data_IF_267824519144
#
_entry.id   IF_267824519144
#
_cell.length_a   1.000
_cell.length_b   1.000
_cell.length_c   1.000
_cell.angle_alpha   90.00
_cell.angle_beta   90.00
_cell.angle_gamma   90.00
#
_symmetry.space_group_name_H-M   'P 1'
#
loop_
_entity.id
_entity.type
_entity.pdbx_description
1 polymer ?
#
# COMPACT_ATOMS: atom_id res chain seq x y z
N UNK A 1 27.48 12.34 -14.37
CA UNK A 1 26.96 10.89 -13.98
C UNK A 1 28.59 10.22 -14.27
N UNK A 2 29.33 9.67 -13.16
CA UNK A 2 30.39 8.96 -13.58
C UNK A 2 30.38 7.72 -13.64
N UNK A 3 31.45 7.23 -14.20
CA UNK A 3 31.21 6.15 -14.88
C UNK A 3 31.31 4.75 -13.77
N UNK A 4 32.14 5.08 -12.41
CA UNK A 4 31.95 4.19 -11.36
C UNK A 4 30.53 4.13 -10.69
N UNK A 5 29.31 4.71 -10.86
CA UNK A 5 28.65 4.47 -10.16
C UNK A 5 27.38 3.58 -11.24
N UNK A 6 28.05 3.72 -12.35
CA UNK A 6 27.24 2.83 -13.20
C UNK A 6 27.75 1.35 -13.33
N UNK A 7 29.02 1.02 -12.79
CA UNK A 7 29.42 -0.03 -12.56
C UNK A 7 28.79 -0.73 -11.11
N UNK A 8 29.00 0.18 -10.35
CA UNK A 8 27.95 -0.10 -8.45
C UNK A 8 26.92 -0.52 -8.81
N UNK A 9 26.15 0.07 -9.46
CA UNK A 9 24.91 -0.41 -9.85
C UNK A 9 24.50 -1.70 -10.57
N UNK A 10 25.70 -1.93 -10.95
CA UNK A 10 25.44 -3.65 -11.81
C UNK A 10 25.62 -4.43 -10.25
N UNK A 11 26.72 -4.13 -9.10
CA UNK A 11 27.01 -5.30 -8.45
C UNK A 11 25.76 -5.50 -7.62
N UNK A 12 24.66 -4.29 -6.95
CA UNK A 12 23.57 -4.36 -6.48
C UNK A 12 22.71 -5.61 -7.00
N UNK A 13 22.43 -4.81 -8.31
CA UNK A 13 21.48 -5.74 -9.28
C UNK A 13 21.96 -6.80 -9.81
N UNK A 14 23.58 -7.35 -8.96
CA UNK A 14 23.98 -8.72 -9.70
C UNK A 14 23.94 -9.35 -8.23
N UNK A 15 23.96 -9.00 -7.28
CA UNK A 15 23.71 -9.59 -5.67
C UNK A 15 22.30 -9.80 -5.40
N UNK A 16 21.50 -9.19 -6.04
CA UNK A 16 19.97 -9.06 -6.07
C UNK A 16 19.48 -10.23 -6.63
N UNK A 17 20.38 -9.93 -8.58
CA UNK A 17 19.96 -10.82 -9.72
C UNK A 17 20.39 -12.40 -9.48
N UNK A 18 21.24 -12.55 -8.92
CA UNK A 18 21.76 -13.50 -8.82
C UNK A 18 21.13 -14.30 -7.40
N UNK A 19 20.16 -13.07 -6.33
CA UNK A 19 19.07 -14.28 -5.57
C UNK A 19 17.90 -13.90 -6.11
N UNK A 20 17.46 -13.16 -7.19
CA UNK A 20 16.26 -13.40 -7.65
C UNK A 20 16.52 -14.87 -8.89
N UNK A 21 17.47 -14.84 -9.30
CA UNK A 21 17.68 -15.96 -10.08
C UNK A 21 17.39 -17.36 -9.63
N UNK A 22 17.99 -17.47 -8.29
CA UNK A 22 18.00 -18.77 -7.49
C UNK A 22 16.66 -19.03 -6.73
N UNK A 23 15.63 -17.34 -6.57
CA UNK A 23 14.39 -18.00 -5.34
C UNK A 23 13.69 -17.88 -6.75
N UNK A 24 13.45 -17.81 -8.04
CA UNK A 24 12.78 -17.56 -9.32
C UNK A 24 13.24 -19.68 -9.30
N UNK A 25 13.91 -20.45 -9.25
CA UNK A 25 13.92 -21.98 -9.51
C UNK A 25 13.42 -22.52 -8.63
N UNK A 26 12.39 -22.22 -7.26
CA UNK A 26 11.76 -22.94 -6.42
C UNK A 26 10.53 -22.72 -6.60
N UNK A 27 9.80 -21.73 -6.93
CA UNK A 27 8.28 -21.67 -6.93
C UNK A 27 7.60 -22.12 -7.79
N UNK A 28 7.21 -23.56 -7.15
CA UNK A 28 6.11 -24.60 -7.90
C UNK A 28 5.70 -25.24 -6.88
N UNK A 29 4.71 -24.96 -6.53
CA UNK A 29 3.76 -25.75 -5.53
C UNK A 29 2.62 -25.36 -5.25
N UNK A 30 1.53 -25.26 -5.08
CA UNK A 30 -0.40 -24.74 -5.12
C UNK A 30 -0.48 -24.33 -4.03
N UNK A 31 -1.39 -23.38 -4.11
CA UNK A 31 -1.92 -22.34 -2.85
C UNK A 31 -3.53 -22.30 -2.52
N UNK A 32 -3.90 -23.03 -1.97
CA UNK A 32 -5.01 -23.19 -1.41
C UNK A 32 -6.03 -21.64 -1.04
N UNK A 33 -7.61 -22.00 -1.33
CA UNK A 33 -8.53 -21.27 -1.50
C UNK A 33 -9.03 -21.09 0.54
N UNK A 34 -9.34 -19.72 0.53
CA UNK A 34 -10.06 -19.29 1.35
C UNK A 34 -11.30 -19.69 1.25
N UNK A 35 -12.27 -21.09 2.06
CA UNK A 35 -13.92 -21.11 2.01
C UNK A 35 -14.40 -19.94 2.31
N UNK A 36 -15.33 -19.58 1.74
CA UNK A 36 -16.44 -18.73 2.37
C UNK A 36 -17.40 -19.61 3.20
N UNK A 37 -17.96 -19.23 4.01
CA UNK A 37 -19.04 -19.47 4.66
C UNK A 37 -20.35 -19.63 3.64
N UNK A 38 -21.27 -20.42 3.87
CA UNK A 38 -22.79 -20.69 3.12
C UNK A 38 -23.86 -20.03 4.15
N UNK A 39 -24.59 -19.25 3.79
CA UNK A 39 -26.19 -19.08 3.94
C UNK A 39 -26.64 -18.53 5.63
N UNK A 40 -27.48 -17.60 5.92
CA UNK A 40 -28.96 -18.47 5.48
C UNK A 40 -29.61 -16.81 5.31
N UNK A 41 -30.71 -16.89 4.38
CA UNK A 41 -32.22 -16.18 4.42
C UNK A 41 -32.28 -16.16 5.63
N UNK A 42 -33.36 -15.28 6.87
CA UNK A 42 -34.03 -15.00 7.79
C UNK A 42 -34.60 -13.60 7.93
N UNK A 43 -36.17 -14.13 7.81
CA UNK A 43 -37.50 -12.61 7.28
C UNK A 43 -36.99 -11.23 8.08
N UNK A 44 -37.59 -10.44 8.05
CA UNK A 44 -38.48 -9.48 8.26
C UNK A 44 -38.94 -9.29 9.45
N UNK A 45 -38.62 -8.55 10.48
CA UNK A 45 -39.63 -8.13 11.38
C UNK A 45 -39.76 -6.85 11.98
N UNK A 46 -40.97 -6.29 12.27
CA UNK A 46 -41.46 -5.17 12.38
C UNK A 46 -40.31 -3.87 13.44
N UNK A 47 -40.40 -2.51 12.57
CA UNK A 47 -40.14 -1.25 13.50
C UNK A 47 -40.97 -1.20 14.52
N UNK A 48 -41.27 -0.78 16.04
CA UNK A 48 -41.57 -0.58 16.63
C UNK A 48 -41.21 1.09 16.78
N UNK A 49 -42.00 2.16 17.00
CA UNK A 49 -42.67 3.93 16.54
C UNK A 49 -41.59 4.11 18.19
N UNK A 50 -40.73 5.13 18.01
CA UNK A 50 -40.63 6.07 19.31
C UNK A 50 -39.93 7.57 18.64
N UNK A 51 -40.81 8.85 18.77
CA UNK A 51 -40.68 10.06 19.50
C UNK A 51 -39.48 11.26 18.90
N UNK A 52 -40.04 12.19 18.74
CA UNK A 52 -39.48 13.69 18.26
C UNK A 52 -37.98 13.64 19.07
N UNK A 53 -37.35 13.74 18.24
CA UNK A 53 -35.83 14.20 18.98
C UNK A 53 -34.72 13.90 17.78
N UNK A 54 -35.05 14.10 16.59
CA UNK A 54 -33.96 14.04 15.55
C UNK A 54 -32.50 15.33 15.84
N UNK A 55 -31.45 14.02 16.65
CA UNK A 55 -30.09 15.43 16.85
C UNK A 55 -29.65 15.23 15.48
N UNK A 56 -28.52 15.72 15.39
CA UNK A 56 -27.65 15.58 14.35
C UNK A 56 -27.29 14.78 13.89
N UNK A 57 -26.91 13.67 14.78
CA UNK A 57 -26.88 12.52 14.47
C UNK A 57 -27.91 11.44 13.40
N UNK A 58 -29.14 11.80 13.90
CA UNK A 58 -30.05 11.55 13.41
C UNK A 58 -30.45 11.64 11.68
N UNK A 59 -29.62 12.64 11.78
CA UNK A 59 -29.59 13.51 10.40
C UNK A 59 -28.26 12.89 9.63
N UNK A 60 -27.44 12.65 10.05
CA UNK A 60 -26.24 12.30 9.50
C UNK A 60 -26.29 10.40 9.42
N UNK A 61 -26.88 9.86 10.20
CA UNK A 61 -27.46 8.54 10.02
C UNK A 61 -28.84 8.26 8.30
N UNK A 62 -29.01 9.33 8.66
CA UNK A 62 -30.14 9.68 7.22
C UNK A 62 -29.01 9.69 5.76
N UNK A 63 -28.39 10.27 6.26
CA UNK A 63 -27.39 11.08 4.95
C UNK A 63 -26.44 10.36 4.90
N UNK A 64 -26.06 9.19 5.39
CA UNK A 64 -24.87 8.66 5.48
C UNK A 64 -25.50 7.19 4.37
N UNK A 65 -24.11 7.07 3.43
CA UNK A 65 -24.62 6.22 2.68
C UNK A 65 -24.54 4.56 3.36
N UNK A 66 -24.68 4.29 4.12
CA UNK A 66 -24.87 3.06 5.29
C UNK A 66 -23.75 1.65 4.64
N UNK A 67 -23.51 2.45 3.95
CA UNK A 67 -22.35 0.99 3.20
C UNK A 67 -21.59 -0.05 4.18
N UNK A 68 -21.38 0.60 5.69
CA UNK A 68 -20.72 -0.22 6.60
C UNK A 68 -21.83 -1.43 7.29
N UNK A 69 -23.22 -1.25 6.92
CA UNK A 69 -24.32 -2.20 7.45
C UNK A 69 -24.09 -3.78 6.61
N UNK A 70 -23.60 -3.45 5.70
CA UNK A 70 -22.86 -4.93 4.84
C UNK A 70 -22.36 -5.67 6.06
N UNK A 71 -21.30 -5.48 6.88
CA UNK A 71 -20.51 -6.09 7.30
C UNK A 71 -20.72 -6.06 9.18
N UNK A 72 -22.18 -5.75 9.02
CA UNK A 72 -22.56 -5.68 10.13
C UNK A 72 -22.25 -7.13 11.35
N UNK A 73 -22.79 -8.06 10.68
CA UNK A 73 -22.40 -9.36 10.87
C UNK A 73 -21.02 -10.03 10.85
N UNK A 74 -19.96 -9.07 10.28
CA UNK A 74 -18.61 -9.80 10.47
C UNK A 74 -17.77 -9.57 12.04
N UNK A 75 -17.57 -9.96 13.05
CA UNK A 75 -17.07 -9.61 13.99
C UNK A 75 -15.65 -8.79 13.95
N UNK A 76 -14.94 -9.25 12.83
CA UNK A 76 -13.49 -8.58 12.21
C UNK A 76 -13.44 -7.08 12.34
N UNK A 77 -14.78 -6.82 11.51
CA UNK A 77 -15.11 -5.57 10.56
C UNK A 77 -15.28 -4.25 11.84
N UNK A 78 -15.55 -4.86 13.01
CA UNK A 78 -16.01 -4.05 13.82
C UNK A 78 -16.74 -2.56 13.62
N UNK A 79 -17.91 -3.10 13.11
CA UNK A 79 -18.90 -1.82 12.69
C UNK A 79 -19.01 -0.57 13.50
N UNK A 80 -18.88 -0.68 14.94
CA UNK A 80 -19.24 -0.04 16.11
C UNK A 80 -17.77 1.02 16.13
N UNK A 81 -16.83 0.29 16.11
CA UNK A 81 -15.80 1.07 15.84
C UNK A 81 -14.79 1.75 14.34
N UNK A 82 -14.98 1.14 13.56
CA UNK A 82 -14.65 1.07 11.98
C UNK A 82 -15.14 2.81 11.81
N UNK A 83 -15.79 3.66 12.22
CA UNK A 83 -15.41 5.23 12.03
C UNK A 83 -14.43 5.81 13.02
N UNK A 84 -14.40 5.28 14.10
CA UNK A 84 -13.68 6.12 15.24
C UNK A 84 -12.42 5.53 14.87
N UNK A 85 -11.97 4.38 13.86
CA UNK A 85 -10.85 3.90 13.86
C UNK A 85 -10.37 4.90 12.45
N UNK A 86 -11.16 4.92 11.37
CA UNK A 86 -11.02 6.13 10.25
C UNK A 86 -10.61 6.86 10.55
N UNK A 87 -11.02 7.54 11.57
CA UNK A 87 -11.03 9.13 12.15
C UNK A 87 -9.78 9.25 12.83
N UNK A 88 -9.56 8.30 14.22
CA UNK A 88 -7.99 7.82 14.83
C UNK A 88 -7.01 8.02 13.45
N UNK A 89 -6.92 7.13 12.53
CA UNK A 89 -5.94 7.13 11.42
C UNK A 89 -5.67 8.56 10.27
N UNK A 90 -6.72 9.20 10.08
CA UNK A 90 -7.39 10.62 9.53
C UNK A 90 -5.95 11.98 10.40
N UNK A 91 -6.49 11.66 12.18
CA UNK A 91 -5.72 12.35 12.75
C UNK A 91 -4.64 12.32 13.66
N UNK A 92 -4.18 10.81 12.70
CA UNK A 92 -2.12 10.46 13.57
C UNK A 92 -1.46 11.24 12.11
N UNK A 93 -2.38 11.30 10.74
CA UNK A 93 -1.92 11.43 9.51
C UNK A 93 -1.71 12.87 9.45
N UNK A 94 -2.68 13.69 9.98
CA UNK A 94 -2.91 15.21 10.06
C UNK A 94 -1.28 15.65 11.14
N UNK A 95 -1.13 15.13 11.94
CA UNK A 95 -0.53 15.00 13.63
C UNK A 95 1.10 15.32 12.89
N UNK A 96 1.00 13.95 12.09
CA UNK A 96 2.47 13.63 11.48
C UNK A 96 2.99 14.95 10.67
N UNK A 97 1.91 15.70 9.83
CA UNK A 97 1.77 16.51 9.22
C UNK A 97 2.82 17.77 9.62
N UNK A 98 2.16 18.16 10.76
CA UNK A 98 2.01 19.17 11.59
C UNK A 98 3.49 19.36 12.21
N UNK A 99 4.30 17.72 12.72
CA UNK A 99 5.07 17.77 13.43
C UNK A 99 6.07 17.62 12.39
N UNK A 100 6.33 17.94 10.80
CA UNK A 100 6.79 17.80 10.50
C UNK A 100 8.62 17.96 10.16
N UNK A 101 9.07 18.71 11.67
CA UNK A 101 10.25 19.25 11.85
C UNK A 101 11.02 18.10 12.78
N UNK A 102 10.89 17.37 14.00
CA UNK A 102 11.28 16.75 15.00
C UNK A 102 11.38 15.68 15.40
N UNK A 103 10.25 14.49 14.77
CA UNK A 103 10.13 13.16 15.31
C UNK A 103 10.20 12.83 14.71
N UNK A 104 10.94 11.42 14.45
CA UNK A 104 11.11 10.12 13.83
C UNK A 104 9.61 9.23 13.47
N UNK A 105 8.29 9.65 13.13
CA UNK A 105 7.45 9.26 12.92
C UNK A 105 7.15 9.92 11.39
N UNK A 106 7.73 10.59 10.89
CA UNK A 106 7.35 10.76 9.06
C UNK A 106 8.84 10.71 8.58
N UNK A 107 8.58 10.34 7.14
CA UNK A 107 9.76 10.12 6.26
C UNK A 107 9.75 11.75 5.73
N UNK A 108 11.09 12.26 5.61
CA UNK A 108 11.16 13.05 4.99
C UNK A 108 11.64 12.93 3.34
N UNK A 109 10.33 13.24 2.69
CA UNK A 109 10.16 13.10 1.19
C UNK A 109 11.63 13.37 0.57
N UNK A 110 12.59 13.84 1.06
CA UNK A 110 14.06 14.78 0.73
C UNK A 110 15.04 13.86 1.34
N UNK A 111 14.74 12.79 2.24
CA UNK A 111 15.95 11.73 2.76
C UNK A 111 17.11 11.48 1.90
N UNK A 112 16.59 10.76 0.59
CA UNK A 112 17.72 10.21 -0.26
C UNK A 112 18.28 11.67 -0.78
N UNK A 113 18.59 13.13 -0.79
CA UNK A 113 19.08 14.07 -1.05
C UNK A 113 20.61 14.51 0.32
N UNK A 114 20.31 13.58 1.20
CA UNK A 114 21.56 13.74 2.53
C UNK A 114 22.05 12.38 2.55
N UNK A 115 21.92 11.06 1.51
CA UNK A 115 22.37 10.16 1.31
C UNK A 115 23.39 10.12 0.23
N UNK A 116 24.73 9.85 0.60
CA UNK A 116 25.70 9.80 -0.51
C UNK A 116 25.50 9.13 -1.38
N UNK A 117 25.66 7.70 -1.32
CA UNK A 117 25.51 6.48 -1.58
C UNK A 117 24.35 5.72 -2.28
N UNK A 118 23.43 6.30 -1.84
CA UNK A 118 22.03 5.98 -2.01
C UNK A 118 21.19 6.63 -2.95
N UNK A 119 20.20 6.13 -4.07
CA UNK A 119 19.22 6.87 -4.79
C UNK A 119 17.94 6.48 -5.04
N UNK A 120 17.27 7.32 -5.73
CA UNK A 120 15.64 6.56 -5.76
C UNK A 120 15.94 5.43 -6.76
N UNK A 121 16.65 5.45 -7.60
CA UNK A 121 16.87 3.61 -8.20
C UNK A 121 16.87 2.87 -7.19
N UNK A 122 18.10 3.17 -6.30
CA UNK A 122 18.60 1.72 -5.44
C UNK A 122 17.44 1.30 -4.62
N UNK A 123 16.78 2.56 -3.64
CA UNK A 123 15.38 2.18 -3.25
C UNK A 123 14.64 1.29 -4.18
N UNK A 124 14.03 1.84 -5.17
CA UNK A 124 12.73 1.12 -6.47
C UNK A 124 13.75 -0.75 -6.35
N UNK A 125 14.96 -0.56 -6.55
CA UNK A 125 15.90 -2.04 -6.90
C UNK A 125 15.40 -2.27 -5.40
N UNK A 126 15.83 -1.82 -4.41
CA UNK A 126 15.83 -2.27 -3.13
C UNK A 126 14.18 -3.13 -2.79
N UNK A 127 13.21 -2.12 -2.85
CA UNK A 127 11.78 -2.56 -2.44
C UNK A 127 10.95 -3.59 -3.84
N UNK A 128 11.47 -3.67 -4.89
CA UNK A 128 11.45 -4.33 -5.93
C UNK A 128 11.50 -5.80 -5.77
N UNK A 129 12.99 -5.95 -4.69
CA UNK A 129 13.21 -7.30 -4.35
C UNK A 129 12.77 -7.92 -2.78
N UNK A 130 11.88 -6.78 -2.02
CA UNK A 130 11.54 -6.83 -0.86
C UNK A 130 10.08 -7.48 -1.30
N UNK A 131 9.79 -7.26 -2.33
CA UNK A 131 8.16 -7.77 -3.01
C UNK A 131 8.38 -9.60 -3.09
N UNK A 132 9.33 -9.67 -3.71
CA UNK A 132 9.99 -11.01 -3.99
C UNK A 132 9.73 -11.80 -2.93
N UNK A 133 10.88 -11.34 -1.63
CA UNK A 133 10.67 -11.80 -0.26
C UNK A 133 9.88 -11.86 0.22
N UNK A 134 8.50 -10.90 0.56
CA UNK A 134 7.95 -10.76 0.69
C UNK A 134 6.49 -12.10 0.25
N UNK A 135 6.36 -12.14 -0.66
CA UNK A 135 5.48 -13.36 -1.30
C UNK A 135 6.61 -14.37 -1.11
N UNK A 136 7.73 -14.64 -0.67
CA UNK A 136 8.34 -15.92 -0.74
C UNK A 136 8.04 -16.33 1.14
N UNK A 137 7.92 -15.39 2.11
CA UNK A 137 7.35 -15.25 3.21
C UNK A 137 5.91 -15.85 3.71
N UNK A 138 5.00 -15.44 2.49
CA UNK A 138 3.66 -15.33 2.78
C UNK A 138 3.39 -14.63 3.24
N UNK A 139 4.16 -13.21 3.70
CA UNK A 139 3.43 -12.11 4.67
C UNK A 139 2.16 -11.29 4.37
N UNK A 140 1.63 -10.74 5.12
CA UNK A 140 0.09 -10.04 4.69
C UNK A 140 1.00 -8.98 4.27
N UNK A 141 0.20 -8.18 3.05
CA UNK A 141 0.45 -6.95 2.61
C UNK A 141 0.47 -5.59 3.25
N UNK A 142 0.01 -6.04 4.47
CA UNK A 142 0.00 -4.67 5.84
C UNK A 142 1.65 -4.51 6.29
N UNK A 143 2.11 -5.93 6.60
CA UNK A 143 3.53 -6.12 6.57
C UNK A 143 4.32 -5.66 6.09
N UNK A 144 3.74 -6.05 4.69
CA UNK A 144 4.90 -5.09 3.55
C UNK A 144 4.72 -3.65 3.55
N UNK A 145 4.10 -2.83 3.87
CA UNK A 145 3.99 -1.60 3.52
C UNK A 145 4.45 -1.13 5.09
N UNK A 146 4.38 -1.62 6.38
CA UNK A 146 5.25 -1.35 7.49
C UNK A 146 6.71 -1.40 7.24
N UNK A 147 6.74 -2.54 6.67
CA UNK A 147 8.62 -2.57 6.39
C UNK A 147 8.86 -1.75 5.61
N UNK A 148 8.26 -1.09 4.76
CA UNK A 148 8.84 -0.11 3.74
C UNK A 148 8.64 1.33 4.35
N UNK A 149 7.82 1.65 4.97
CA UNK A 149 7.97 2.83 6.02
C UNK A 149 8.90 2.98 7.51
N UNK A 150 8.88 1.48 7.58
CA UNK A 150 10.18 1.47 8.54
C UNK A 150 11.88 1.89 7.90
N UNK A 151 11.88 0.98 6.27
CA UNK A 151 13.23 1.54 5.59
C UNK A 151 13.05 2.98 6.05
N UNK A 152 12.48 3.61 4.96
CA UNK A 152 12.50 4.72 5.04
C UNK A 152 12.83 5.81 6.11
N UNK A 153 12.00 5.65 6.93
CA UNK A 153 12.16 6.46 8.21
C UNK A 153 13.02 6.28 8.62
N UNK A 154 14.07 5.02 8.82
CA UNK A 154 15.61 4.49 9.15
C UNK A 154 16.28 5.27 8.57
N UNK A 155 16.40 4.96 7.26
CA UNK A 155 17.07 5.85 6.22
C UNK A 155 17.08 7.53 6.43
N UNK A 156 15.48 8.20 6.85
CA UNK A 156 15.57 9.28 6.74
C UNK A 156 15.84 9.70 7.74
N UNK A 157 16.01 8.83 9.37
CA UNK A 157 16.56 9.59 11.05
C UNK A 157 18.01 9.16 10.69
N UNK A 158 18.67 8.35 10.21
CA UNK A 158 20.30 8.37 9.99
C UNK A 158 20.83 9.65 9.08
N UNK A 159 20.18 9.62 7.96
CA UNK A 159 21.04 10.63 7.03
C UNK A 159 19.83 11.83 7.06
N UNK A 160 20.23 12.96 8.25
CA UNK A 160 19.92 14.66 8.29
C UNK A 160 20.94 15.19 7.93
N UNK A 161 20.37 16.83 7.73
CA UNK A 161 21.29 17.88 7.29
C UNK A 161 22.31 17.75 8.28
N UNK A 162 21.79 17.69 9.65
CA UNK A 162 22.20 18.26 10.88
C UNK A 162 23.22 16.67 11.41
N UNK A 163 23.21 15.04 10.94
CA UNK A 163 24.52 14.53 11.19
C UNK A 163 25.07 14.67 10.06
N UNK A 164 26.01 15.19 9.73
CA UNK A 164 26.99 15.23 8.62
C UNK A 164 27.97 14.10 8.93
N UNK A 165 27.56 13.16 8.35
CA UNK A 165 28.77 11.92 8.79
C UNK A 165 27.98 10.18 9.02
N UNK A 166 26.66 10.34 9.46
CA UNK A 166 26.21 9.17 9.90
C UNK A 166 25.59 8.91 8.26
N UNK A 167 25.70 7.75 7.68
CA UNK A 167 24.92 7.48 6.32
C UNK A 167 24.91 5.79 6.31
N UNK A 168 24.11 5.27 5.63
CA UNK A 168 23.86 4.02 5.10
C UNK A 168 24.55 3.50 4.26
N UNK A 169 25.88 2.86 3.90
CA UNK A 169 26.35 2.45 2.94
C UNK A 169 25.93 1.78 2.19
N UNK A 170 25.97 1.76 0.87
CA UNK A 170 25.18 0.55 -0.38
C UNK A 170 25.44 -0.68 0.39
N UNK A 171 25.98 -1.03 0.43
CA UNK A 171 26.51 -2.50 0.95
C UNK A 171 25.58 -3.10 1.99
N UNK A 172 25.18 -1.63 2.81
CA UNK A 172 24.33 -2.08 4.40
C UNK A 172 22.53 -2.19 3.66
N UNK A 173 22.36 -1.39 2.33
CA UNK A 173 20.71 -0.92 2.35
C UNK A 173 20.04 -2.58 1.90
N UNK A 174 20.67 -3.33 1.68
CA UNK A 174 19.98 -4.91 1.32
C UNK A 174 19.71 -5.14 3.12
N UNK A 175 20.56 -5.41 3.96
CA UNK A 175 20.39 -5.89 5.48
C UNK A 175 19.48 -5.29 6.31
N UNK A 176 19.27 -3.24 5.86
CA UNK A 176 18.43 -2.87 6.54
C UNK A 176 17.02 -3.11 5.96
N UNK A 177 16.64 -3.06 3.96
CA UNK A 177 15.35 -4.00 3.99
C UNK A 177 15.31 -5.23 4.53
N UNK A 178 16.15 -6.26 4.80
CA UNK A 178 15.66 -7.54 4.86
C UNK A 178 15.48 -7.34 6.84
N UNK A 179 16.07 -6.25 7.27
CA UNK A 179 15.50 -6.56 8.87
C UNK A 179 14.47 -5.45 8.93
N UNK A 180 13.81 -4.55 8.15
CA UNK A 180 12.83 -3.93 8.08
C UNK A 180 11.91 -4.97 8.06
N UNK A 181 11.76 -5.74 7.10
CA UNK A 181 10.70 -7.05 6.87
C UNK A 181 10.91 -7.41 8.29
N UNK A 182 11.69 -7.95 8.95
CA UNK A 182 11.38 -9.00 9.93
C UNK A 182 11.16 -8.09 10.68
N UNK A 183 11.11 -6.63 11.41
CA UNK A 183 10.59 -5.96 12.19
C UNK A 183 9.26 -6.23 12.21
N UNK A 184 8.60 -5.57 10.91
CA UNK A 184 7.42 -5.25 10.26
C UNK A 184 7.01 -6.82 10.59
N UNK A 185 7.20 -8.07 10.39
CA UNK A 185 6.60 -9.45 10.51
C UNK A 185 6.22 -9.59 12.00
N UNK A 186 7.27 -9.28 12.61
CA UNK A 186 7.58 -9.27 14.03
C UNK A 186 6.18 -8.89 15.00
N UNK A 187 5.92 -7.31 14.12
CA UNK A 187 4.59 -6.78 14.97
C UNK A 187 3.15 -7.32 13.92
N UNK A 188 3.12 -7.37 13.08
CA UNK A 188 1.74 -7.70 12.14
C UNK A 188 1.73 -9.37 11.98
N UNK A 189 2.48 -10.52 12.08
CA UNK A 189 2.41 -11.43 11.36
C UNK A 189 1.79 -12.37 13.07
N UNK A 190 1.18 -13.48 12.80
CA UNK A 190 1.15 -14.49 13.94
C UNK A 190 2.20 -15.05 14.11
N UNK A 191 3.03 -15.66 12.95
CA UNK A 191 3.83 -16.38 12.92
C UNK A 191 4.77 -16.13 11.96
N UNK A 192 6.14 -14.34 12.39
CA UNK A 192 7.06 -14.22 11.70
C UNK A 192 8.23 -15.26 11.72
N UNK A 193 8.98 -14.65 10.16
CA UNK A 193 10.05 -15.63 9.93
C UNK A 193 11.33 -15.44 10.64
N UNK A 194 12.05 -16.17 10.92
CA UNK A 194 13.44 -16.30 11.95
C UNK A 194 14.24 -15.79 11.34
N UNK A 195 15.35 -14.97 12.24
CA UNK A 195 16.68 -14.34 12.03
C UNK A 195 17.25 -15.57 11.15
N UNK A 196 17.04 -16.42 11.04
CA UNK A 196 17.76 -17.85 10.17
C UNK A 196 17.40 -17.95 8.81
N UNK A 197 16.14 -17.82 8.60
CA UNK A 197 15.52 -17.41 7.19
C UNK A 197 15.77 -15.93 6.56
N UNK A 198 16.40 -14.73 7.11
CA UNK A 198 16.46 -13.66 6.58
C UNK A 198 17.73 -13.75 6.14
N UNK A 199 18.91 -14.46 7.35
CA UNK A 199 20.05 -15.00 6.69
C UNK A 199 20.30 -15.52 5.36
N UNK A 200 19.63 -17.00 5.42
CA UNK A 200 18.90 -17.46 4.10
C UNK A 200 18.82 -16.97 2.90
N UNK A 201 17.64 -16.29 3.35
CA UNK A 201 17.04 -15.48 1.55
C UNK A 201 18.13 -14.41 1.44
N UNK A 202 19.10 -13.84 2.13
CA UNK A 202 20.10 -12.99 1.49
C UNK A 202 21.19 -13.79 1.23
N UNK A 203 21.18 -14.78 1.03
CA UNK A 203 22.05 -15.86 0.29
C UNK A 203 23.43 -15.95 1.56
N UNK A 204 22.95 -15.65 2.58
CA UNK A 204 23.93 -15.94 3.70
C UNK A 204 25.07 -14.44 3.46
N UNK A 205 24.82 -13.68 3.18
CA UNK A 205 25.52 -12.30 2.85
C UNK A 205 25.58 -11.65 4.14
N UNK A 206 24.72 -12.22 5.01
CA UNK A 206 24.77 -11.15 6.48
C UNK A 206 25.24 -12.04 7.54
N UNK A 207 25.67 -12.18 8.38
CA UNK A 207 25.48 -13.20 9.84
C UNK A 207 24.48 -13.14 10.32
N UNK A 208 23.92 -13.33 11.50
CA UNK A 208 23.07 -13.39 12.16
C UNK A 208 23.16 -11.87 13.33
N UNK A 209 24.53 -12.17 13.69
CA UNK A 209 25.02 -10.83 14.40
C UNK A 209 24.58 -9.37 13.86
N UNK A 210 24.88 -9.62 12.13
CA UNK A 210 24.53 -8.53 11.60
C UNK A 210 22.93 -8.19 11.68
N UNK A 211 22.31 -9.07 11.34
CA UNK A 211 21.29 -8.83 11.51
C UNK A 211 20.16 -8.20 12.74
N UNK A 212 21.13 -8.87 14.23
CA UNK A 212 20.25 -8.56 15.34
C UNK A 212 20.82 -7.25 15.64
N UNK A 213 22.18 -6.79 15.34
CA UNK A 213 22.60 -5.94 15.54
C UNK A 213 21.67 -4.49 14.62
N UNK A 214 21.45 -4.58 13.16
CA UNK A 214 20.66 -4.06 12.49
C UNK A 214 19.38 -3.62 13.07
N UNK A 215 18.45 -4.62 13.64
CA UNK A 215 17.59 -4.58 14.51
C UNK A 215 17.53 -3.56 15.30
N UNK A 216 18.42 -4.07 15.77
CA UNK A 216 18.41 -2.68 17.30
C UNK A 216 19.35 -1.13 16.91
N UNK A 217 19.17 -1.20 15.81
CA UNK A 217 19.49 0.06 15.38
C UNK A 217 18.72 0.81 15.21
N UNK A 218 17.89 -0.13 13.89
CA UNK A 218 16.34 0.72 13.51
C UNK A 218 15.12 0.72 14.79
N UNK A 219 15.43 -0.41 15.62
CA UNK A 219 14.84 -0.10 16.67
C UNK A 219 14.62 1.29 17.57
N UNK A 220 15.82 1.30 17.91
CA UNK A 220 16.71 2.68 18.51
C UNK A 220 16.10 3.78 17.79
N UNK A 221 16.72 3.83 16.44
CA UNK A 221 16.35 4.90 15.13
C UNK A 221 14.87 5.52 15.50
N UNK A 222 14.11 4.45 15.39
CA UNK A 222 12.58 4.43 15.48
C UNK A 222 12.21 5.13 16.95
N UNK A 223 12.81 4.98 18.35
CA UNK A 223 12.17 5.04 19.27
C UNK A 223 11.22 4.15 19.61
N UNK A 224 11.43 2.80 18.96
CA UNK A 224 10.18 1.77 18.75
C UNK A 224 8.66 2.20 18.30
N UNK A 225 8.54 3.43 17.70
CA UNK A 225 6.94 3.84 17.51
C UNK A 225 6.95 3.04 16.13
N UNK A 226 6.26 1.89 15.86
CA UNK A 226 6.00 1.27 14.77
C UNK A 226 4.60 1.21 14.41
N UNK A 227 3.77 1.46 15.20
CA UNK A 227 2.39 1.73 15.13
C UNK A 227 2.09 3.38 14.24
N UNK A 228 2.20 3.10 12.67
CA UNK A 228 1.90 3.98 12.41
C UNK A 228 1.01 3.80 10.94
N UNK A 229 0.34 5.17 10.24
CA UNK A 229 -0.90 5.37 9.48
C UNK A 229 0.15 4.76 7.95
N UNK A 230 0.23 3.58 7.68
CA UNK A 230 0.70 3.57 6.19
C UNK A 230 -0.62 3.78 5.20
N UNK A 231 -0.78 3.51 3.77
CA UNK A 231 -1.64 3.50 3.19
C UNK A 231 -2.33 2.43 2.77
N UNK A 232 -2.22 1.17 3.38
CA UNK A 232 -3.17 -0.48 2.96
C UNK A 232 -4.20 -0.18 4.20
N UNK A 233 -4.27 0.39 5.58
CA UNK A 233 -5.58 0.51 5.87
C UNK A 233 -6.77 0.90 5.55
N UNK A 234 -6.25 2.61 4.70
CA UNK A 234 -7.25 3.65 4.27
C UNK A 234 -7.20 2.85 2.79
N UNK A 235 -6.49 1.93 2.31
CA UNK A 235 -7.48 1.43 0.84
C UNK A 235 -8.32 0.28 1.15
N UNK A 236 -7.98 -1.01 2.47
CA UNK A 236 -8.64 -1.66 2.57
C UNK A 236 -10.29 -0.89 2.97
N UNK A 237 -10.19 0.04 4.08
CA UNK A 237 -11.13 0.73 4.37
C UNK A 237 -12.23 0.99 2.97
N UNK A 238 -11.36 2.23 2.02
CA UNK A 238 -12.32 2.49 0.86
C UNK A 238 -13.12 1.24 0.20
N UNK A 239 -12.37 -0.07 0.11
CA UNK A 239 -12.64 -1.48 -0.42
C UNK A 239 -13.77 -1.63 0.02
N UNK A 240 -13.57 -1.60 1.35
CA UNK A 240 -15.21 -2.14 2.18
C UNK A 240 -16.12 -1.56 2.14
N UNK A 241 -15.98 0.08 2.12
CA UNK A 241 -17.32 0.85 1.22
C UNK A 241 -17.66 0.31 0.18
N UNK A 242 -16.42 0.29 -0.72
CA UNK A 242 -16.88 0.09 -2.00
C UNK A 242 -17.94 -1.43 -2.44
N UNK A 243 -17.76 -2.08 -1.86
CA UNK A 243 -18.25 -3.55 -1.55
C UNK A 243 -19.88 -3.53 -0.70
N UNK A 244 -19.87 -2.40 0.26
CA UNK A 244 -21.00 -1.95 0.92
C UNK A 244 -22.40 -1.20 -0.14
N UNK A 245 -21.49 -0.10 -0.64
CA UNK A 245 -22.03 0.57 -1.40
C UNK A 245 -22.69 -0.52 -2.84
N UNK A 246 -22.14 -1.20 -3.52
CA UNK A 246 -22.49 -2.02 -4.65
C UNK A 246 -23.46 -2.45 -4.16
N UNK A 247 -23.46 -3.54 -2.71
CA UNK A 247 -24.69 -4.28 -2.54
C UNK A 247 -25.77 -3.89 -1.70
N UNK A 248 -25.63 -2.75 -1.13
CA UNK A 248 -26.82 -1.81 -1.17
C UNK A 248 -27.86 -1.42 -2.08
N UNK A 249 -27.20 -1.39 -3.12
CA UNK A 249 -27.55 -0.87 -4.71
C UNK A 249 -27.56 0.71 -4.87
N UNK A 250 -26.35 1.22 -4.18
CA UNK A 250 -26.43 2.73 -3.96
C UNK A 250 -24.95 2.80 -5.40
N UNK A 251 -24.81 1.74 -6.07
CA UNK A 251 -23.96 1.70 -7.27
C UNK A 251 -24.55 0.60 -8.39
N UNK A 252 -24.09 0.84 -9.32
CA UNK A 252 -24.78 -0.25 -10.60
C UNK A 252 -23.99 -1.67 -10.43
N UNK A 253 -24.87 -2.51 -10.53
CA UNK A 253 -24.89 -3.75 -10.62
C UNK A 253 -23.52 -4.65 -10.97
N UNK A 254 -23.35 -3.99 -12.18
CA UNK A 254 -22.01 -4.14 -12.94
C UNK A 254 -20.61 -4.09 -12.08
N UNK A 255 -21.08 -3.75 -11.12
CA UNK A 255 -19.49 -3.50 -9.69
C UNK A 255 -19.57 -4.81 -9.17
N UNK A 256 -20.58 -5.25 -9.28
CA UNK A 256 -21.10 -6.80 -8.09
C UNK A 256 -19.85 -7.72 -8.32
N UNK A 257 -19.64 -8.52 -10.23
CA UNK A 257 -18.85 -9.43 -10.64
C UNK A 257 -17.39 -9.01 -10.61
N UNK A 258 -17.29 -7.43 -10.29
CA UNK A 258 -15.61 -6.75 -10.68
C UNK A 258 -15.22 -6.12 -9.49
N UNK A 259 -15.56 -6.67 -8.09
CA UNK A 259 -15.49 -6.35 -6.76
C UNK A 259 -13.90 -7.06 -6.93
N UNK A 260 -13.51 -8.28 -7.17
CA UNK A 260 -12.45 -8.57 -6.88
C UNK A 260 -11.14 -8.30 -8.06
N UNK A 261 -11.97 -7.60 -8.85
CA UNK A 261 -10.85 -7.46 -9.99
C UNK A 261 -10.69 -5.83 -9.68
N UNK A 262 -11.44 -4.69 -8.89
CA UNK A 262 -11.73 -3.80 -8.50
C UNK A 262 -10.58 -3.25 -7.47
N UNK A 263 -10.49 -4.40 -6.51
CA UNK A 263 -9.63 -4.99 -5.46
C UNK A 263 -7.96 -4.90 -5.86
N UNK A 264 -7.95 -5.91 -6.85
CA UNK A 264 -6.47 -5.74 -7.62
C UNK A 264 -6.37 -5.20 -8.43
N UNK A 265 -6.95 -4.45 -8.91
CA UNK A 265 -6.42 -2.92 -9.82
C UNK A 265 -6.19 -2.00 -8.53
N UNK A 266 -6.84 -1.61 -7.68
CA UNK A 266 -6.46 -0.79 -6.71
C UNK A 266 -5.26 -1.16 -6.05
N UNK A 267 -5.25 -2.27 -5.62
CA UNK A 267 -3.63 -3.00 -4.70
C UNK A 267 -2.86 -2.84 -5.50
N UNK A 268 -3.01 -2.76 -6.95
CA UNK A 268 -1.26 -2.70 -8.30
C UNK A 268 -1.12 -1.62 -8.20
N UNK A 269 -2.09 -0.31 -7.97
CA UNK A 269 -1.59 0.81 -8.50
C UNK A 269 -0.79 1.26 -6.92
N UNK A 270 -1.68 1.06 -5.94
CA UNK A 270 -1.21 1.23 -4.29
C UNK A 270 0.51 0.99 -4.04
N UNK A 271 0.40 -0.63 -4.80
CA UNK A 271 1.97 -1.16 -5.04
C UNK A 271 2.90 -0.76 -5.72
N UNK A 272 2.89 0.10 -6.71
CA UNK A 272 3.28 1.03 -7.72
C UNK A 272 3.95 2.59 -6.49
N UNK A 273 2.85 2.73 -6.25
CA UNK A 273 3.26 4.18 -5.28
C UNK A 273 4.18 3.86 -4.15
N UNK A 274 4.37 2.68 -3.81
CA UNK A 274 4.93 1.82 -2.82
C UNK A 274 6.71 2.18 -3.37
N UNK A 275 7.19 1.99 -4.19
CA UNK A 275 8.41 1.83 -5.13
C UNK A 275 8.91 3.12 -5.67
N UNK A 276 7.65 3.96 -5.81
CA UNK A 276 7.95 5.32 -6.09
C UNK A 276 8.01 6.04 -5.08
N UNK A 277 9.20 6.64 -5.25
CA UNK A 277 10.25 7.33 -4.20
C UNK A 277 9.51 8.52 -4.25
N UNK A 278 9.14 9.58 -5.67
CA UNK A 278 8.21 10.32 -5.29
C UNK A 278 6.48 10.49 -4.95
N UNK A 279 6.18 9.12 -4.10
CA UNK A 279 5.16 8.91 -3.50
C UNK A 279 5.11 9.89 -2.25
N UNK A 280 6.48 9.41 -1.57
CA UNK A 280 6.77 9.86 -0.35
C UNK A 280 5.88 11.39 0.45
N UNK A 281 5.90 12.39 -1.22
CA UNK A 281 5.21 13.50 -0.52
C UNK A 281 3.66 13.59 -0.65
N UNK A 282 2.86 12.46 -0.70
CA UNK A 282 1.58 12.21 -0.36
C UNK A 282 1.55 11.69 0.86
N UNK A 283 0.26 11.92 0.97
CA UNK A 283 -0.38 11.24 2.97
C UNK A 283 -0.74 9.77 2.24
N UNK A 284 -0.95 9.12 3.15
CA UNK A 284 -1.34 7.40 3.41
C UNK A 284 -2.21 7.52 2.57
N UNK A 285 -3.51 8.41 3.27
CA UNK A 285 -4.88 8.65 2.95
C UNK A 285 -5.01 8.95 1.17
N UNK A 286 -4.41 10.06 0.90
CA UNK A 286 -4.32 10.36 -0.47
C UNK A 286 -3.77 9.72 -1.73
N UNK A 287 -2.54 8.19 -0.84
CA UNK A 287 -2.05 7.44 -2.34
C UNK A 287 -2.95 6.32 -2.22
N UNK A 288 -4.08 5.76 -1.24
CA UNK A 288 -5.08 4.93 -1.29
C UNK A 288 -6.28 5.45 -2.19
N UNK A 289 -6.31 6.86 -2.01
CA UNK A 289 -7.68 7.35 -2.63
C UNK A 289 -7.20 7.37 -4.12
N UNK A 290 -6.31 8.20 -4.43
CA UNK A 290 -5.70 8.00 -6.31
C UNK A 290 -5.55 5.95 -6.33
N UNK A 291 -4.85 5.54 -5.91
CA UNK A 291 -5.34 4.13 -6.16
C UNK A 291 -6.81 3.41 -6.25
N UNK A 292 -7.50 3.73 -5.54
CA UNK A 292 -8.70 3.17 -5.81
C UNK A 292 -9.61 3.99 -6.97
N UNK A 293 -9.08 5.49 -7.37
CA UNK A 293 -9.80 5.93 -8.22
C UNK A 293 -9.05 5.59 -9.47
N UNK A 294 -7.46 5.48 -9.47
CA UNK A 294 -7.35 5.24 -10.72
C UNK A 294 -7.38 4.02 -10.99
N UNK A 295 -8.27 2.66 -10.18
CA UNK A 295 -8.52 1.65 -10.52
C UNK A 295 -10.19 1.38 -10.95
N UNK A 296 -10.87 2.67 -10.27
CA UNK A 296 -12.14 2.51 -10.88
C UNK A 296 -12.17 3.12 -12.35
N UNK A 297 -11.62 4.12 -13.10
CA UNK A 297 -10.77 4.69 -14.57
C UNK A 297 -10.37 3.55 -15.54
N UNK A 298 -9.46 2.57 -14.78
CA UNK A 298 -9.27 1.33 -16.00
C UNK A 298 -10.61 0.42 -15.93
N UNK A 299 -10.95 0.06 -14.96
CA UNK A 299 -12.44 -0.79 -15.12
C UNK A 299 -13.18 -0.27 -15.65
N UNK A 300 -13.51 1.23 -16.03
CA UNK A 300 -14.32 1.85 -16.57
C UNK A 300 -14.06 2.14 -18.15
N UNK A 301 -12.78 2.22 -18.71
CA UNK A 301 -11.97 2.06 -19.56
C UNK A 301 -12.18 0.48 -20.33
N UNK A 302 -12.25 -0.40 -19.56
CA UNK A 302 -12.26 -1.64 -19.69
C UNK A 302 -13.93 -2.04 -20.07
N UNK A 303 -14.61 -1.55 -19.41
CA UNK A 303 -16.39 -1.57 -19.79
C UNK A 303 -16.61 -1.08 -21.16
N UNK A 304 -15.72 0.46 -21.70
CA UNK A 304 -16.39 1.15 -22.83
C UNK A 304 -15.40 0.80 -24.03
N UNK A 305 -14.95 -0.77 -24.24
CA UNK A 305 -14.37 -1.06 -25.09
C UNK A 305 -12.98 -0.43 -25.42
N UNK A 306 -12.49 0.24 -24.32
CA UNK A 306 -10.84 0.98 -24.14
C UNK A 306 -10.92 2.46 -25.06
N UNK A 307 -12.85 2.91 -24.88
CA UNK A 307 -12.75 4.67 -24.92
C UNK A 307 -12.73 5.19 -23.54
N UNK A 308 -11.35 6.32 -23.32
CA UNK A 308 -11.21 7.28 -22.63
C UNK A 308 -12.19 8.53 -22.37
N UNK A 309 -13.50 8.37 -22.99
CA UNK A 309 -14.49 9.73 -22.80
C UNK A 309 -15.33 9.63 -21.06
N UNK A 310 -14.75 10.28 -20.50
CA UNK A 310 -15.77 10.53 -19.24
C UNK A 310 -16.63 11.60 -19.13
N UNK A 311 -16.44 12.24 -20.43
CA UNK A 311 -17.46 13.60 -20.27
C UNK A 311 -18.80 13.63 -19.63
N UNK A 312 -19.23 14.15 -18.49
CA UNK A 312 -20.22 14.49 -17.63
C UNK A 312 -20.51 13.10 -16.80
N UNK A 313 -19.23 12.40 -16.49
CA UNK A 313 -19.68 10.93 -15.88
C UNK A 313 -18.70 11.69 -14.60
N UNK A 314 -19.22 11.06 -13.27
CA UNK A 314 -18.98 11.03 -12.36
C UNK A 314 -17.90 9.75 -11.20
N UNK A 315 -16.89 9.51 -11.67
CA UNK A 315 -16.12 8.32 -11.44
C UNK A 315 -16.12 8.15 -9.55
N UNK A 316 -15.51 9.27 -9.34
CA UNK A 316 -15.25 9.78 -7.35
C UNK A 316 -16.71 10.37 -7.12
N UNK A 317 -18.09 9.26 -6.06
CA UNK A 317 -18.70 9.48 -5.90
C UNK A 317 -19.28 9.78 -4.75
N UNK A 318 -20.68 11.02 -4.66
CA UNK A 318 -20.88 11.41 -3.55
C UNK A 318 -20.34 10.83 -2.22
N UNK A 319 -20.61 9.18 -2.39
CA UNK A 319 -20.65 8.52 -1.13
C UNK A 319 -18.94 7.82 -0.63
N UNK A 320 -18.11 8.07 -1.90
CA UNK A 320 -16.46 8.33 -1.77
C UNK A 320 -16.04 9.31 -1.28
N UNK A 321 -16.39 10.32 -1.46
CA UNK A 321 -16.09 12.01 -1.14
C UNK A 321 -16.39 11.50 0.49
N UNK A 322 -18.03 11.05 1.01
CA UNK A 322 -18.35 10.92 2.29
C UNK A 322 -17.24 10.01 3.02
N UNK A 323 -16.79 9.19 2.45
CA UNK A 323 -16.23 8.26 3.31
C UNK A 323 -14.42 8.21 3.82
N UNK A 324 -13.96 9.15 2.27
CA UNK A 324 -12.40 9.10 2.37
C UNK A 324 -12.60 10.94 2.49
N UNK A 325 -12.99 11.48 3.01
CA UNK A 325 -13.53 13.12 2.87
C UNK A 325 -12.25 14.00 1.89
N UNK A 326 -12.26 12.80 0.95
CA UNK A 326 -11.20 13.77 -0.41
C UNK A 326 -12.48 14.21 -1.55
N UNK A 327 -11.81 14.48 -2.32
CA UNK A 327 -12.32 15.14 -3.36
C UNK A 327 -11.09 14.67 -4.63
N UNK A 328 -11.44 14.55 -6.16
CA UNK A 328 -10.56 14.52 -6.95
C UNK A 328 -9.22 15.57 -6.83
N UNK A 329 -9.45 16.63 -6.81
CA UNK A 329 -8.65 17.85 -6.59
C UNK A 329 -7.58 17.93 -5.54
N UNK A 330 -8.17 16.78 -4.36
CA UNK A 330 -7.28 16.66 -3.38
C UNK A 330 -6.31 15.45 -3.66
N UNK A 331 -6.54 14.98 -4.40
CA UNK A 331 -5.23 13.26 -4.48
C UNK A 331 -5.29 13.50 -5.77
N UNK A 332 -5.42 14.51 -6.93
CA UNK A 332 -5.25 14.33 -8.34
C UNK A 332 -3.69 13.89 -8.79
N UNK A 333 -2.96 14.76 -7.94
CA UNK A 333 -1.48 15.03 -8.02
C UNK A 333 -0.66 13.66 -7.62
N UNK A 334 -0.93 13.44 -6.60
CA UNK A 334 -1.02 11.73 -6.66
C UNK A 334 -1.33 10.72 -7.41
N UNK A 335 -2.68 10.43 -7.89
CA UNK A 335 -3.06 9.93 -9.31
C UNK A 335 -1.88 9.60 -10.40
N UNK A 336 -1.46 11.45 -10.63
CA UNK A 336 -0.49 11.66 -11.79
C UNK A 336 0.69 10.83 -11.61
N UNK A 337 1.28 11.31 -10.52
CA UNK A 337 2.60 10.78 -10.19
C UNK A 337 2.85 8.99 -9.78
N UNK A 338 1.34 8.06 -9.80
CA UNK A 338 1.52 7.05 -9.60
C UNK A 338 1.26 6.28 -11.18
N UNK A 339 0.29 7.08 -11.70
CA UNK A 339 0.46 6.95 -13.30
C UNK A 339 1.41 6.96 -14.14
N UNK A 340 2.24 7.79 -14.01
CA UNK A 340 3.39 8.19 -14.62
C UNK A 340 4.77 7.15 -14.13
N UNK A 341 4.20 6.37 -13.23
CA UNK A 341 4.80 5.71 -12.69
C UNK A 341 4.97 4.22 -12.90
N UNK A 342 3.61 3.63 -13.15
CA UNK A 342 2.98 2.43 -13.38
C UNK A 342 3.60 2.23 -15.01
N UNK A 343 3.62 4.13 -16.11
CA UNK A 343 3.62 3.88 -17.51
C UNK A 343 5.34 3.44 -17.67
N UNK A 344 6.04 3.83 -16.04
CA UNK A 344 7.85 3.93 -16.66
C UNK A 344 8.07 2.56 -16.31
N UNK A 345 7.42 1.84 -15.06
CA UNK A 345 8.10 0.17 -15.01
C UNK A 345 8.33 -0.64 -16.15
N UNK A 346 7.09 -0.69 -16.99
CA UNK A 346 7.58 -1.31 -18.13
C UNK A 346 8.82 -1.70 -18.76
N UNK A 347 9.74 -0.12 -18.74
CA UNK A 347 10.80 0.32 -19.64
C UNK A 347 11.98 0.09 -18.49
N UNK A 348 11.64 -0.85 -17.23
CA UNK A 348 12.55 -1.49 -16.11
C UNK A 348 12.55 -2.88 -16.63
N UNK A 349 13.87 -3.49 -16.15
CA UNK A 349 13.92 -4.33 -15.32
C UNK A 349 13.33 -5.17 -14.00
N UNK A 350 12.71 -4.12 -13.43
CA UNK A 350 12.40 -4.40 -12.28
C UNK A 350 10.72 -4.17 -12.14
N UNK A 351 10.11 -5.58 -11.92
CA UNK A 351 8.78 -6.17 -12.95
C UNK A 351 8.05 -6.47 -11.66
N UNK A 352 8.34 -6.87 -10.22
CA UNK A 352 7.73 -7.86 -9.29
C UNK A 352 6.44 -7.36 -9.19
N UNK A 353 5.54 -6.50 -8.72
CA UNK A 353 4.20 -5.97 -8.76
C UNK A 353 3.68 -6.16 -9.92
N UNK A 354 4.30 -6.15 -11.08
CA UNK A 354 3.94 -6.41 -12.67
C UNK A 354 3.69 -8.25 -12.57
N UNK A 355 4.71 -8.92 -12.66
CA UNK A 355 4.51 -10.00 -12.34
C UNK A 355 3.64 -10.38 -11.59
N UNK A 356 3.60 -10.25 -10.10
CA UNK A 356 2.40 -10.63 -9.08
C UNK A 356 1.18 -10.55 -9.91
N UNK A 357 0.83 -9.23 -10.63
CA UNK A 357 -0.43 -8.98 -10.91
C UNK A 357 -1.03 -9.24 -12.52
N UNK A 358 0.18 -9.99 -13.32
CA UNK A 358 -0.10 -10.43 -14.44
C UNK A 358 -0.30 -11.84 -14.10
N UNK A 359 -0.65 -12.50 -12.73
CA UNK A 359 -1.16 -14.13 -12.54
C UNK A 359 -2.25 -13.54 -12.65
N UNK A 360 -3.55 -15.19 -13.00
CA UNK A 360 -4.66 -15.50 -13.03
C UNK A 360 -5.42 -14.98 -11.62
N UNK A 361 -4.56 -15.39 -10.23
CA UNK A 361 -5.23 -14.94 -9.01
C UNK A 361 -5.33 -13.77 -8.88
N UNK A 362 -5.01 -12.69 -9.57
CA UNK A 362 -4.81 -11.34 -9.72
C UNK A 362 -5.91 -10.80 -10.66
N UNK A 363 -6.78 -12.18 -11.23
CA UNK A 363 -7.46 -11.34 -12.71
C UNK A 363 -6.60 -10.59 -13.59
N UNK A 364 -5.59 -10.55 -13.95
CA UNK A 364 -4.50 -10.06 -14.61
C UNK A 364 -4.14 -8.87 -14.45
N UNK A 365 -4.66 -8.08 -13.94
CA UNK A 365 -4.70 -6.52 -14.49
C UNK A 365 -3.75 -5.85 -14.36
N UNK A 366 -2.60 -6.72 -14.40
CA UNK A 366 -1.39 -5.90 -14.82
C UNK A 366 -0.84 -5.80 -16.62
N UNK A 367 -2.09 -6.42 -17.46
CA UNK A 367 -2.76 -6.97 -19.08
C UNK A 367 -4.20 -5.93 -19.30
N UNK A 368 -4.57 -4.95 -18.42
CA UNK A 368 -5.35 -4.28 -18.04
C UNK A 368 -5.03 -3.00 -18.79
N UNK A 369 -5.89 -1.99 -20.10
CA UNK A 369 -5.42 -0.90 -20.82
C UNK A 369 -5.51 0.49 -19.84
N UNK A 370 -4.15 0.75 -19.02
CA UNK A 370 -4.46 2.31 -18.49
C UNK A 370 -4.40 3.32 -19.08
N UNK A 371 -5.14 4.14 -17.91
CA UNK A 371 -5.59 5.19 -18.33
C UNK A 371 -4.30 6.10 -19.21
N UNK A 372 -4.27 6.88 -19.98
CA UNK A 372 -3.06 8.12 -20.23
C UNK A 372 -3.00 8.95 -19.94
N UNK A 373 -4.13 9.22 -19.57
CA UNK A 373 -4.23 10.73 -18.35
C UNK A 373 -5.26 10.18 -16.82
N UNK A 374 -5.10 11.07 -16.25
CA UNK A 374 -5.77 11.09 -15.28
C UNK A 374 -7.14 12.08 -15.50
N UNK A 375 -8.30 11.59 -15.89
CA UNK A 375 -9.63 12.59 -15.98
C UNK A 375 -9.85 13.72 -15.06
N UNK A 376 -9.67 14.59 -16.07
CA UNK A 376 -10.08 15.55 -15.35
C UNK A 376 -11.71 16.02 -14.97
N UNK A 377 -12.15 16.38 -14.32
CA UNK A 377 -13.67 16.09 -13.04
C UNK A 377 -13.99 18.14 -12.52
#
# INVERSE_FOLDING_TARGET
MNSTTLREVSNLSGSIGDVKQRLAQRIGGGWGSYRLGSSTTVSRSSLCDFGSGATERAKEMLLSPRADRYHADDPVFCNDLVKDITVMYMEKEKQAEGQAANDQVVVSPKYLTYQPEINEKMRMILVDWLIDVHLKFKLHSETMYLAVNILDRYLSCVSTKQSSGTYVARSQLQLVGITAILLAAKYEEIWPPEVKECVHISANTYTREEVIKMERSVCAALSFRLTVPTPFPFIVRLLSVMEGLVHSGSLSEDYTLQLPLLRHTALFFLEHGMLDYKCLRFKSSQQANASLFLALVTLRIKQKGGSCSFAGETIWTRQLQHYSRAKVHDFKACAEAILEFVNYVPTTKYQAVRRKYSSAKYGEVAKLIMPNEVPDY
#
